data_IF_303977086901
#
_entry.id   IF_303977086901
#
_cell.length_a   1.000
_cell.length_b   1.000
_cell.length_c   1.000
_cell.angle_alpha   90.00
_cell.angle_beta   90.00
_cell.angle_gamma   90.00
#
_symmetry.space_group_name_H-M   'P 1'
#
loop_
_entity.id
_entity.type
_entity.pdbx_description
1 polymer ?
#
# COMPACT_ATOMS: atom_id res chain seq x y z
N UNK A 1 -22.32 -22.04 23.06
CA UNK A 1 -20.95 -21.38 22.55
C UNK A 1 -21.47 -20.39 21.23
N UNK A 2 -21.20 -19.20 21.27
CA UNK A 2 -21.42 -18.08 20.18
C UNK A 2 -21.00 -18.94 19.08
N UNK A 3 -21.06 -19.00 17.91
CA UNK A 3 -20.69 -19.19 16.72
C UNK A 3 -20.34 -18.35 16.15
N UNK A 4 -19.63 -17.13 16.20
CA UNK A 4 -19.21 -15.80 15.71
C UNK A 4 -18.96 -15.13 16.87
N UNK A 5 -17.70 -14.58 16.76
CA UNK A 5 -17.32 -13.42 17.74
C UNK A 5 -16.00 -12.37 17.67
N UNK A 6 -16.09 -11.36 18.10
CA UNK A 6 -15.23 -10.60 17.43
C UNK A 6 -14.56 -9.47 19.22
N UNK A 7 -13.56 -9.79 19.30
CA UNK A 7 -12.71 -8.90 20.19
C UNK A 7 -12.12 -7.22 19.71
N UNK A 8 -12.61 -6.56 19.82
CA UNK A 8 -11.70 -5.57 19.31
C UNK A 8 -10.95 -5.09 20.52
N UNK A 9 -9.73 -4.36 20.00
CA UNK A 9 -8.69 -3.64 20.65
C UNK A 9 -8.45 -2.57 20.14
N UNK A 10 -8.59 -1.67 21.06
CA UNK A 10 -8.78 0.11 20.61
C UNK A 10 -7.27 0.39 21.16
N UNK A 11 -6.52 1.33 20.29
CA UNK A 11 -5.20 1.73 20.62
C UNK A 11 -5.45 3.03 20.26
N UNK A 12 -5.45 4.09 21.42
CA UNK A 12 -5.78 5.54 21.39
C UNK A 12 -3.79 6.01 21.37
N UNK A 13 -3.75 6.38 20.44
CA UNK A 13 -2.02 6.59 20.54
C UNK A 13 -1.97 8.03 20.52
N UNK A 14 -3.05 8.65 20.25
CA UNK A 14 -3.25 10.27 20.29
C UNK A 14 -2.78 10.58 21.89
N UNK A 15 -2.13 12.11 21.98
CA UNK A 15 -2.46 12.55 23.21
C UNK A 15 -3.34 13.29 24.13
N UNK A 16 -5.19 12.67 23.36
CA UNK A 16 -6.46 13.34 24.17
C UNK A 16 -6.57 12.27 24.65
N UNK A 17 -7.27 11.83 25.68
CA UNK A 17 -8.60 11.04 26.16
C UNK A 17 -10.05 11.14 25.34
N UNK A 18 -10.45 10.08 25.08
CA UNK A 18 -12.00 9.60 23.91
C UNK A 18 -12.80 9.89 25.22
N UNK A 19 -13.90 10.17 24.80
CA UNK A 19 -15.22 10.12 25.65
C UNK A 19 -16.32 9.45 24.67
N UNK A 20 -16.67 7.60 25.17
CA UNK A 20 -17.71 7.71 24.67
C UNK A 20 -19.13 8.43 24.75
N UNK A 21 -19.25 8.46 23.05
CA UNK A 21 -20.74 9.06 22.74
C UNK A 21 -22.45 8.06 22.68
N UNK A 22 -21.59 7.20 21.83
CA UNK A 22 -22.65 6.12 21.14
C UNK A 22 -21.82 4.10 20.89
N UNK A 23 -22.53 3.65 21.85
CA UNK A 23 -22.62 2.41 21.12
C UNK A 23 -23.39 1.29 20.74
N UNK A 24 -23.39 0.56 20.76
CA UNK A 24 -24.53 -0.36 20.04
C UNK A 24 -24.38 -1.74 19.17
N UNK A 25 -24.55 -2.52 19.23
CA UNK A 25 -25.11 -3.75 18.30
C UNK A 25 -26.57 -3.83 17.41
N UNK A 26 -25.95 -4.03 16.28
CA UNK A 26 -26.99 -4.48 15.30
C UNK A 26 -27.88 -5.67 15.13
N UNK A 27 -26.40 -6.66 15.73
CA UNK A 27 -26.81 -8.28 15.81
C UNK A 27 -26.04 -8.93 17.07
N UNK A 28 -26.16 -9.75 17.27
CA UNK A 28 -25.53 -10.30 18.77
C UNK A 28 -25.60 -9.57 20.13
N UNK A 29 -24.37 -10.00 21.11
CA UNK A 29 -24.87 -9.73 22.82
C UNK A 29 -23.44 -9.14 23.06
N UNK A 30 -23.34 -8.03 24.01
CA UNK A 30 -21.75 -7.79 24.75
C UNK A 30 -21.61 -9.17 25.29
N UNK A 31 -19.98 -9.36 25.12
CA UNK A 31 -19.26 -10.71 26.23
C UNK A 31 -19.60 -9.55 28.00
N UNK A 32 -20.16 -10.09 28.49
CA UNK A 32 -19.93 -9.88 29.96
C UNK A 32 -18.49 -10.03 30.45
N UNK A 33 -17.55 -9.04 31.22
CA UNK A 33 -17.57 -8.00 31.17
C UNK A 33 -16.91 -7.03 29.87
N UNK A 34 -17.15 -7.02 29.01
CA UNK A 34 -16.07 -6.45 28.03
C UNK A 34 -16.94 -5.65 27.07
N UNK A 35 -17.38 -4.62 27.39
CA UNK A 35 -17.96 -3.22 26.83
C UNK A 35 -17.17 -2.07 26.32
N UNK A 36 -17.97 -1.52 25.32
CA UNK A 36 -16.99 -0.22 25.30
C UNK A 36 -16.82 0.56 26.56
N UNK A 37 -15.34 1.18 26.35
CA UNK A 37 -15.31 2.09 27.73
C UNK A 37 -15.97 2.88 27.60
N UNK A 38 -16.33 3.99 28.70
CA UNK A 38 -17.22 4.95 28.87
C UNK A 38 -15.88 6.27 28.70
N UNK A 39 -14.29 5.94 28.72
CA UNK A 39 -13.45 6.99 28.69
C UNK A 39 -11.97 5.73 28.50
N UNK A 40 -11.41 6.30 27.25
CA UNK A 40 -10.26 6.05 26.83
C UNK A 40 -8.88 6.89 27.13
N UNK A 41 -8.54 6.55 27.75
CA UNK A 41 -7.12 7.21 28.52
C UNK A 41 -6.16 7.87 27.23
N UNK A 42 -5.20 8.97 27.05
CA UNK A 42 -4.25 9.46 25.81
C UNK A 42 -3.50 8.00 26.31
N UNK A 43 -2.69 7.79 25.06
CA UNK A 43 -1.40 6.50 24.80
C UNK A 43 -1.81 5.40 25.16
N UNK A 44 -3.22 4.68 25.27
CA UNK A 44 -3.78 3.69 26.23
C UNK A 44 -4.26 3.19 25.42
N UNK A 45 -4.72 1.49 25.30
CA UNK A 45 -5.51 0.46 25.30
C UNK A 45 -6.47 0.02 25.82
N UNK A 46 -7.75 0.29 25.29
CA UNK A 46 -8.77 -0.76 25.70
C UNK A 46 -9.15 -1.89 24.78
N UNK A 47 -10.15 -2.70 25.45
CA UNK A 47 -10.49 -4.07 24.91
C UNK A 47 -12.14 -4.24 24.99
N UNK A 48 -13.36 -4.57 24.10
CA UNK A 48 -14.60 -4.86 24.08
C UNK A 48 -14.73 -6.06 23.24
N UNK A 49 -15.89 -6.94 23.62
CA UNK A 49 -15.95 -7.94 22.27
C UNK A 49 -17.55 -8.21 22.52
N UNK A 50 -17.72 -8.42 21.34
CA UNK A 50 -19.59 -8.77 20.74
C UNK A 50 -19.48 -10.60 20.66
N UNK A 51 -20.66 -11.05 20.76
CA UNK A 51 -20.62 -12.31 20.22
C UNK A 51 -21.92 -12.75 19.68
N UNK A 52 -22.22 -13.80 18.66
CA UNK A 52 -23.57 -14.37 17.98
C UNK A 52 -24.32 -14.69 19.27
N UNK A 53 -25.29 -14.31 19.34
CA UNK A 53 -26.76 -14.37 20.16
C UNK A 53 -27.96 -15.40 19.75
N UNK A 54 -27.96 -15.43 18.36
CA UNK A 54 -28.90 -16.74 17.28
C UNK A 54 -28.19 -17.41 16.68
N UNK A 55 -29.53 -18.02 16.38
CA UNK A 55 -29.70 -19.66 15.28
C UNK A 55 -28.97 -18.70 13.82
N UNK A 56 -27.88 -19.29 13.40
CA UNK A 56 -27.43 -18.83 12.23
C UNK A 56 -27.20 -17.40 12.42
N UNK A 57 -26.66 -17.00 13.10
CA UNK A 57 -26.94 -15.14 13.07
C UNK A 57 -25.16 -15.22 13.12
N UNK A 58 -24.65 -13.67 12.90
CA UNK A 58 -23.42 -13.39 13.39
C UNK A 58 -23.32 -12.07 14.87
N UNK A 59 -22.55 -11.25 14.46
CA UNK A 59 -22.08 -9.98 15.61
C UNK A 59 -21.85 -8.99 14.77
N UNK A 60 -22.62 -7.79 14.90
CA UNK A 60 -22.32 -6.61 14.28
C UNK A 60 -22.40 -5.42 15.27
N UNK A 61 -21.47 -4.49 15.52
CA UNK A 61 -22.12 -3.39 16.14
C UNK A 61 -20.99 -2.26 15.66
N UNK A 62 -20.97 -0.94 16.59
CA UNK A 62 -20.62 -0.38 16.33
C UNK A 62 -20.15 0.88 17.99
N UNK A 63 -19.30 1.39 17.86
CA UNK A 63 -18.77 2.38 18.90
C UNK A 63 -18.26 3.81 18.27
N UNK A 64 -18.73 5.18 18.88
CA UNK A 64 -18.29 6.21 18.71
C UNK A 64 -17.64 6.88 19.84
N UNK A 65 -16.60 7.74 20.06
CA UNK A 65 -16.12 8.66 20.90
C UNK A 65 -15.58 10.09 20.10
N UNK A 66 -15.97 10.94 21.08
CA UNK A 66 -15.98 12.22 20.73
C UNK A 66 -13.85 12.09 21.61
N UNK A 67 -13.27 12.88 20.61
CA UNK A 67 -12.13 13.44 21.05
C UNK A 67 -11.46 14.64 21.87
N UNK A 68 -10.74 14.73 23.01
CA UNK A 68 -11.57 15.69 23.62
C UNK A 68 -9.89 16.68 23.37
N UNK A 69 -9.80 17.26 21.95
CA UNK A 69 -9.19 18.12 21.23
C UNK A 69 -9.58 19.53 22.00
N UNK A 70 -10.43 19.68 21.73
CA UNK A 70 -10.90 21.18 22.16
C UNK A 70 -11.20 21.83 20.71
N UNK A 71 -12.04 20.93 19.24
CA UNK A 71 -12.33 20.68 18.23
C UNK A 71 -13.24 20.33 17.88
N UNK A 72 -14.16 19.53 18.73
CA UNK A 72 -14.91 18.81 18.68
C UNK A 72 -14.74 17.69 16.97
N UNK A 73 -13.21 17.13 17.27
CA UNK A 73 -13.46 16.02 16.41
C UNK A 73 -13.79 14.36 17.38
N UNK A 74 -14.22 13.52 16.59
CA UNK A 74 -14.74 12.51 16.82
C UNK A 74 -14.04 11.18 16.22
N UNK A 75 -14.01 10.00 16.74
CA UNK A 75 -13.72 8.89 15.69
C UNK A 75 -14.64 7.50 16.31
N UNK A 76 -15.49 6.94 15.07
CA UNK A 76 -16.04 6.09 14.82
C UNK A 76 -15.60 4.47 14.12
N UNK A 77 -15.77 3.55 14.55
CA UNK A 77 -15.47 2.16 14.61
C UNK A 77 -16.73 1.41 14.35
N UNK A 78 -17.00 0.34 13.63
CA UNK A 78 -17.83 -0.61 13.13
C UNK A 78 -17.31 -1.47 12.72
N UNK A 79 -17.79 -2.74 13.09
CA UNK A 79 -17.53 -4.29 13.06
C UNK A 79 -18.64 -4.69 12.30
N UNK A 80 -18.59 -5.93 11.47
CA UNK A 80 -19.30 -7.28 11.15
C UNK A 80 -18.60 -8.06 10.83
N UNK A 81 -19.28 -9.49 12.12
CA UNK A 81 -18.90 -10.45 11.82
C UNK A 81 -20.23 -11.49 11.51
N UNK A 82 -20.43 -11.97 9.99
CA UNK A 82 -22.15 -12.63 9.81
C UNK A 82 -21.42 -14.02 9.97
N UNK A 83 -23.02 -14.66 9.78
CA UNK A 83 -23.11 -15.92 10.27
C UNK A 83 -22.30 -16.88 8.75
N UNK A 84 -22.36 -16.24 7.89
CA UNK A 84 -22.20 -16.56 6.30
C UNK A 84 -21.18 -15.74 5.71
N UNK A 85 -20.13 -15.76 5.25
CA UNK A 85 -19.06 -14.58 4.62
C UNK A 85 -17.96 -13.73 5.39
N UNK A 86 -17.39 -12.59 4.67
CA UNK A 86 -16.09 -12.36 5.00
C UNK A 86 -16.43 -11.36 6.06
N UNK A 87 -15.56 -10.94 6.70
CA UNK A 87 -15.99 -9.95 8.16
C UNK A 87 -15.85 -8.59 7.57
N UNK A 88 -15.94 -7.78 7.83
CA UNK A 88 -16.65 -6.41 7.33
C UNK A 88 -15.83 -5.29 8.49
N UNK A 89 -15.01 -4.13 8.11
CA UNK A 89 -14.77 -3.37 9.33
C UNK A 89 -15.15 -1.21 8.62
N UNK A 90 -15.50 -0.44 8.76
CA UNK A 90 -15.43 0.58 8.64
C UNK A 90 -15.00 1.43 9.85
N UNK A 91 -14.30 2.71 9.68
CA UNK A 91 -14.10 3.70 10.34
C UNK A 91 -14.03 5.03 10.13
N UNK A 92 -14.05 5.71 10.61
CA UNK A 92 -13.58 7.08 10.41
C UNK A 92 -13.07 7.82 10.81
N UNK A 93 -12.59 9.39 11.00
CA UNK A 93 -12.12 10.19 11.91
C UNK A 93 -12.06 11.83 11.17
N UNK A 94 -11.93 12.66 12.27
CA UNK A 94 -11.80 13.73 11.02
C UNK A 94 -10.59 14.55 10.92
N UNK A 95 -10.17 14.80 10.00
CA UNK A 95 -9.09 15.32 8.97
C UNK A 95 -7.53 15.85 9.91
N UNK A 96 -7.67 16.11 10.94
CA UNK A 96 -6.44 16.19 12.19
C UNK A 96 -6.09 15.18 12.28
N UNK A 97 -6.48 13.99 12.29
CA UNK A 97 -6.48 12.01 12.74
C UNK A 97 -6.37 11.62 12.06
N UNK A 98 -6.00 10.08 12.12
CA UNK A 98 -5.57 9.03 11.38
C UNK A 98 -6.50 7.74 12.08
N UNK A 99 -7.20 7.32 11.05
CA UNK A 99 -7.93 5.60 11.77
C UNK A 99 -7.87 4.99 10.62
N UNK A 100 -6.93 3.63 11.49
CA UNK A 100 -7.12 2.23 10.62
C UNK A 100 -7.43 1.16 11.77
N UNK A 101 -7.39 0.03 10.82
CA UNK A 101 -7.14 -1.26 11.46
C UNK A 101 -6.46 -2.54 10.85
N UNK A 102 -5.77 -3.48 11.93
CA UNK A 102 -5.62 -4.75 11.25
C UNK A 102 -5.88 -5.68 12.28
N UNK A 103 -6.00 -6.95 11.66
CA UNK A 103 -6.65 -8.29 11.60
C UNK A 103 -7.89 -8.07 11.02
N UNK A 104 -8.87 -9.37 11.77
CA UNK A 104 -10.28 -9.14 11.99
C UNK A 104 -10.09 -10.39 11.10
N UNK A 105 -9.44 -11.20 10.85
CA UNK A 105 -9.85 -12.32 10.20
C UNK A 105 -10.74 -13.73 11.10
N UNK A 106 -10.97 -14.30 10.37
CA UNK A 106 -11.61 -16.01 11.08
C UNK A 106 -13.39 -15.77 12.04
N UNK A 107 -13.57 -17.12 12.56
CA UNK A 107 -15.04 -16.60 13.00
C UNK A 107 -14.97 -16.28 14.53
N UNK A 108 -13.79 -16.29 15.02
CA UNK A 108 -12.89 -15.84 16.26
C UNK A 108 -12.61 -14.67 16.07
N UNK A 109 -12.61 -13.75 15.44
CA UNK A 109 -11.86 -12.20 15.63
C UNK A 109 -11.30 -11.80 16.08
N UNK A 110 -10.34 -11.54 15.64
CA UNK A 110 -9.19 -10.26 16.80
C UNK A 110 -8.49 -9.33 15.94
N UNK A 111 -9.86 -7.71 16.08
CA UNK A 111 -9.76 -6.49 15.40
C UNK A 111 -8.81 -5.49 16.03
N UNK A 112 -7.43 -5.16 15.68
CA UNK A 112 -7.25 -3.78 15.79
C UNK A 112 -7.15 -2.65 15.44
N UNK A 113 -7.90 -1.23 16.24
CA UNK A 113 -8.27 -0.47 15.65
C UNK A 113 -7.31 0.62 16.01
N UNK A 114 -6.49 1.80 15.56
CA UNK A 114 -5.69 2.46 15.83
C UNK A 114 -6.43 3.71 15.40
N UNK A 115 -6.14 4.70 16.60
CA UNK A 115 -5.83 6.20 16.46
C UNK A 115 -5.06 7.07 16.78
N UNK A 116 -4.31 7.80 15.66
CA UNK A 116 -3.12 8.41 15.68
C UNK A 116 -3.74 9.97 15.18
N UNK A 117 -2.65 11.10 15.33
CA UNK A 117 -2.73 12.09 14.74
C UNK A 117 -2.17 12.32 13.08
N UNK A 118 -2.65 13.07 12.35
CA UNK A 118 -2.42 13.38 11.36
C UNK A 118 -1.22 13.50 10.83
N UNK A 119 0.14 12.77 10.49
CA UNK A 119 1.01 13.64 10.10
C UNK A 119 1.74 12.86 9.03
N UNK A 120 2.57 12.99 8.29
CA UNK A 120 3.38 13.07 7.11
C UNK A 120 4.37 11.61 7.71
N UNK A 121 4.29 10.64 7.10
CA UNK A 121 5.31 9.28 7.46
C UNK A 121 5.92 9.59 6.10
N UNK A 122 7.45 9.12 6.00
CA UNK A 122 8.13 9.43 5.26
C UNK A 122 9.59 7.76 5.64
N UNK A 123 9.91 7.45 4.39
CA UNK A 123 10.90 6.18 4.34
C UNK A 123 12.57 7.39 4.67
N UNK A 124 13.36 6.72 6.00
CA UNK A 124 14.41 7.70 6.06
C UNK A 124 15.17 8.02 5.67
N UNK A 125 15.78 8.83 4.96
CA UNK A 125 16.90 9.59 3.73
C UNK A 125 16.58 9.29 2.67
N UNK A 126 15.52 9.34 2.04
CA UNK A 126 14.98 9.06 0.88
C UNK A 126 14.12 10.06 0.21
N UNK A 127 14.39 10.96 -0.73
CA UNK A 127 14.25 11.87 -1.37
C UNK A 127 14.43 11.69 -2.69
N UNK A 128 13.14 11.95 -3.87
CA UNK A 128 13.29 11.91 -5.47
C UNK A 128 14.37 12.45 -5.53
N UNK A 129 14.69 13.85 -5.60
CA UNK A 129 15.91 14.74 -5.79
C UNK A 129 17.14 14.32 -5.52
N UNK A 130 17.52 13.31 -4.79
CA UNK A 130 18.71 13.35 -3.91
C UNK A 130 19.34 11.66 -4.02
N UNK A 131 18.27 10.77 -4.12
CA UNK A 131 18.20 9.85 -4.00
C UNK A 131 17.48 8.97 -5.29
N UNK A 132 16.57 9.20 -6.07
CA UNK A 132 16.84 8.94 -7.51
C UNK A 132 17.56 9.36 -8.51
N UNK A 133 17.00 8.76 -9.97
CA UNK A 133 17.60 9.10 -10.96
C UNK A 133 17.48 10.86 -11.72
N UNK A 134 18.61 11.46 -12.12
CA UNK A 134 18.45 13.13 -12.44
C UNK A 134 17.73 12.93 -13.93
N UNK A 135 17.69 11.41 -14.16
CA UNK A 135 17.79 11.49 -16.14
C UNK A 135 16.03 10.81 -15.95
N UNK A 136 15.03 11.15 -17.10
CA UNK A 136 14.00 10.81 -17.16
C UNK A 136 13.91 9.69 -17.83
N UNK A 137 12.91 8.66 -18.05
CA UNK A 137 12.66 7.27 -18.26
C UNK A 137 11.91 7.70 -19.87
N UNK A 138 13.21 8.06 -20.69
CA UNK A 138 13.05 8.66 -21.76
C UNK A 138 14.17 7.93 -22.96
N UNK A 139 14.42 7.05 -23.12
CA UNK A 139 15.11 6.17 -24.16
C UNK A 139 15.25 6.05 -25.45
N UNK A 140 16.26 6.16 -26.38
CA UNK A 140 16.39 5.75 -27.65
C UNK A 140 15.85 4.65 -27.98
N UNK A 141 15.76 4.50 -29.46
CA UNK A 141 15.36 3.37 -30.33
C UNK A 141 16.45 2.65 -30.05
N UNK A 142 16.45 1.38 -28.94
CA UNK A 142 17.66 1.18 -28.39
C UNK A 142 17.10 -0.93 -27.76
N UNK A 143 17.11 -1.62 -28.78
CA UNK A 143 16.59 -2.81 -28.94
C UNK A 143 16.98 -3.58 -27.53
N UNK A 144 16.31 -4.38 -26.71
CA UNK A 144 17.19 -5.10 -25.86
C UNK A 144 16.23 -6.65 -25.56
N UNK A 145 17.17 -7.61 -25.09
CA UNK A 145 16.72 -8.55 -25.35
C UNK A 145 15.92 -9.18 -24.20
N UNK A 146 14.64 -9.70 -24.59
CA UNK A 146 13.78 -10.98 -23.66
C UNK A 146 13.97 -11.87 -23.11
N UNK A 147 14.29 -11.80 -21.92
CA UNK A 147 14.94 -13.26 -21.09
C UNK A 147 14.17 -14.28 -21.66
N UNK A 148 13.27 -14.26 -21.97
CA UNK A 148 12.57 -15.81 -22.49
C UNK A 148 13.06 -16.31 -23.87
N UNK A 149 13.64 -14.89 -24.68
CA UNK A 149 14.02 -15.06 -25.56
C UNK A 149 15.44 -14.95 -26.09
N UNK A 150 15.99 -14.98 -25.27
CA UNK A 150 17.79 -14.38 -25.23
C UNK A 150 18.26 -15.61 -25.87
N UNK A 151 19.10 -15.32 -27.01
CA UNK A 151 20.07 -16.16 -28.10
C UNK A 151 19.19 -16.91 -29.18
N UNK A 152 17.41 -16.19 -29.13
CA UNK A 152 16.71 -16.84 -30.35
C UNK A 152 17.01 -15.85 -31.41
N UNK A 153 16.62 -16.28 -32.80
CA UNK A 153 16.05 -15.22 -33.92
C UNK A 153 14.89 -14.31 -33.36
N UNK A 154 14.36 -14.29 -32.31
CA UNK A 154 13.48 -13.50 -32.10
C UNK A 154 13.92 -12.59 -30.59
N UNK A 155 15.16 -12.90 -30.51
CA UNK A 155 15.76 -11.97 -29.08
C UNK A 155 15.35 -10.45 -29.13
N UNK A 156 16.01 -9.79 -30.07
CA UNK A 156 15.89 -8.88 -30.10
C UNK A 156 14.82 -7.70 -31.03
N UNK A 157 13.46 -8.78 -31.43
CA UNK A 157 12.65 -8.48 -31.92
C UNK A 157 11.61 -7.45 -31.01
N UNK A 158 11.08 -7.55 -29.92
CA UNK A 158 10.35 -7.64 -29.28
C UNK A 158 10.47 -6.78 -27.80
N UNK A 159 11.61 -6.51 -27.22
CA UNK A 159 11.88 -5.03 -26.03
C UNK A 159 12.67 -4.05 -26.86
N UNK A 160 12.07 -3.36 -26.47
CA UNK A 160 12.96 -1.83 -26.75
C UNK A 160 12.75 -0.76 -25.93
N UNK A 161 13.80 -0.09 -25.51
CA UNK A 161 14.44 0.78 -24.33
C UNK A 161 13.70 1.91 -24.70
N UNK A 162 12.94 2.37 -26.02
CA UNK A 162 12.19 3.67 -25.95
C UNK A 162 10.83 3.41 -25.79
N UNK A 163 9.83 2.45 -25.37
CA UNK A 163 8.89 2.32 -24.94
C UNK A 163 8.87 2.34 -23.25
N UNK A 164 10.06 2.14 -22.51
CA UNK A 164 10.08 2.97 -21.05
C UNK A 164 11.07 1.96 -20.28
N UNK A 165 11.72 2.04 -19.51
CA UNK A 165 12.33 1.25 -17.85
C UNK A 165 11.80 1.44 -16.92
N UNK A 166 10.42 2.00 -17.00
CA UNK A 166 9.89 2.45 -15.59
C UNK A 166 10.15 1.72 -14.56
N UNK A 167 9.84 0.36 -14.64
CA UNK A 167 10.19 -0.47 -13.31
C UNK A 167 11.19 -0.88 -12.88
N UNK A 168 12.25 -0.78 -14.23
CA UNK A 168 13.70 -1.23 -14.17
C UNK A 168 14.61 -0.18 -13.03
N UNK A 169 14.38 1.22 -13.57
CA UNK A 169 14.61 2.64 -12.66
C UNK A 169 13.94 2.84 -11.73
N UNK A 170 13.01 2.24 -11.24
CA UNK A 170 12.16 2.07 -9.85
C UNK A 170 13.24 0.74 -9.20
N UNK A 171 12.95 -0.14 -9.86
CA UNK A 171 13.85 -1.18 -8.74
C UNK A 171 15.72 -0.90 -8.33
N UNK A 172 15.92 -0.41 -9.41
CA UNK A 172 17.40 0.00 -9.45
C UNK A 172 17.96 1.18 -8.26
N UNK A 173 16.37 2.39 -8.16
CA UNK A 173 16.61 2.86 -7.72
C UNK A 173 16.58 2.38 -6.38
N UNK A 174 15.42 2.01 -5.87
CA UNK A 174 15.52 0.86 -4.53
C UNK A 174 16.92 0.05 -3.82
N UNK A 175 17.43 -0.47 -5.46
CA UNK A 175 18.65 -1.48 -4.88
C UNK A 175 19.95 0.19 -4.41
N UNK A 176 20.08 0.95 -5.09
CA UNK A 176 20.90 1.99 -4.36
C UNK A 176 20.73 2.12 -2.88
N UNK A 177 19.25 2.54 -2.75
CA UNK A 177 18.66 3.05 -1.58
C UNK A 177 19.59 2.10 -0.64
N UNK A 178 18.92 0.69 -0.49
CA UNK A 178 18.89 -0.34 0.76
C UNK A 178 20.69 -1.12 0.61
N UNK A 179 21.33 -0.49 -0.43
CA UNK A 179 22.82 -0.71 -0.43
C UNK A 179 23.29 0.42 0.42
N UNK A 180 22.83 1.78 0.42
CA UNK A 180 23.48 2.76 0.86
C UNK A 180 24.37 3.17 -0.11
N UNK A 181 24.25 3.32 -1.11
CA UNK A 181 25.12 3.85 -2.05
C UNK A 181 24.71 4.97 -3.16
N UNK A 182 25.37 5.92 -3.55
CA UNK A 182 25.25 7.20 -4.24
C UNK A 182 24.33 6.74 -5.59
N UNK A 183 23.39 7.01 -6.07
CA UNK A 183 22.87 6.84 -7.12
C UNK A 183 23.89 7.41 -8.20
N UNK A 184 23.82 6.86 -9.33
CA UNK A 184 24.95 7.66 -10.30
C UNK A 184 24.48 9.12 -10.77
N UNK A 185 25.42 10.15 -10.20
CA UNK A 185 24.89 11.55 -11.00
C UNK A 185 24.77 11.54 -12.08
N UNK A 186 24.21 11.13 -13.02
CA UNK A 186 23.79 11.27 -14.67
C UNK A 186 22.58 12.03 -14.57
N UNK A 187 22.60 12.75 -15.29
CA UNK A 187 21.72 14.09 -16.43
C UNK A 187 21.20 13.21 -17.39
N UNK A 188 21.78 12.28 -18.15
CA UNK A 188 21.33 11.38 -19.48
C UNK A 188 21.04 9.92 -19.31
N UNK A 189 20.08 9.56 -19.61
CA UNK A 189 20.11 8.11 -20.03
C UNK A 189 21.36 7.61 -20.39
N UNK A 190 21.70 6.40 -19.94
CA UNK A 190 22.35 5.22 -20.76
C UNK A 190 22.19 5.07 -21.50
N UNK A 191 22.93 5.36 -22.72
CA UNK A 191 23.25 5.26 -24.00
C UNK A 191 22.53 3.57 -24.96
N UNK A 192 22.73 2.66 -23.96
CA UNK A 192 22.95 1.22 -24.78
C UNK A 192 23.43 0.35 -23.76
N UNK A 193 23.18 -0.81 -24.40
CA UNK A 193 24.37 -2.32 -23.66
C UNK A 193 25.54 -2.19 -23.64
N UNK A 194 26.50 -0.95 -23.86
CA UNK A 194 28.02 -0.94 -23.87
C UNK A 194 27.81 0.11 -22.22
N UNK A 195 27.15 0.32 -21.86
CA UNK A 195 26.62 1.07 -20.67
C UNK A 195 26.38 -0.09 -19.53
N UNK A 196 27.09 -0.28 -18.51
CA UNK A 196 26.37 -1.29 -16.97
C UNK A 196 25.36 -1.07 -16.70
N UNK A 197 25.31 0.56 -16.16
CA UNK A 197 24.04 1.22 -15.75
C UNK A 197 22.62 0.38 -16.45
N UNK A 198 23.34 0.63 -18.49
CA UNK A 198 21.30 0.36 -18.91
C UNK A 198 21.52 -1.23 -18.90
N UNK A 199 22.40 -2.00 -18.97
CA UNK A 199 22.40 -3.63 -18.68
C UNK A 199 21.45 -3.69 -17.81
N UNK A 200 22.08 -3.30 -16.33
CA UNK A 200 21.10 -3.14 -15.04
C UNK A 200 19.64 -3.02 -14.98
N UNK A 201 19.45 -1.65 -15.34
CA UNK A 201 18.58 -0.82 -15.77
C UNK A 201 17.67 -2.19 -16.53
N UNK A 202 17.60 -2.72 -17.16
CA UNK A 202 17.21 -3.92 -18.66
C UNK A 202 16.52 -5.16 -17.51
N UNK A 203 18.08 -5.27 -17.08
CA UNK A 203 17.54 -6.79 -16.08
C UNK A 203 16.70 -6.39 -15.06
N UNK A 204 16.59 -5.23 -13.94
CA UNK A 204 15.86 -5.11 -13.25
C UNK A 204 14.03 -4.85 -13.94
N UNK A 205 14.61 -4.10 -15.37
CA UNK A 205 12.89 -4.41 -15.55
C UNK A 205 12.48 -5.76 -15.94
N UNK A 206 13.02 -6.63 -16.23
CA UNK A 206 12.33 -7.80 -16.11
C UNK A 206 11.70 -8.44 -14.87
N UNK A 207 13.02 -8.11 -13.76
CA UNK A 207 12.39 -8.69 -12.47
C UNK A 207 11.20 -7.82 -12.03
N UNK A 208 10.82 -6.91 -12.43
CA UNK A 208 9.72 -5.74 -11.97
C UNK A 208 8.52 -6.44 -12.82
N UNK A 209 8.70 -7.57 -13.73
CA UNK A 209 7.72 -7.78 -14.53
C UNK A 209 7.65 -9.50 -14.02
N UNK A 210 7.95 -9.91 -12.77
CA UNK A 210 7.48 -11.14 -11.82
C UNK A 210 6.37 -11.95 -12.46
N UNK A 211 6.22 -12.93 -12.61
CA UNK A 211 4.55 -13.80 -12.71
C UNK A 211 3.76 -13.62 -11.99
N UNK A 212 3.49 -12.92 -10.51
CA UNK A 212 2.69 -12.84 -9.93
C UNK A 212 2.24 -11.02 -10.31
N UNK A 213 2.95 -10.32 -10.91
CA UNK A 213 2.84 -9.06 -10.78
C UNK A 213 2.05 -9.00 -12.19
N UNK A 214 3.02 -9.25 -13.32
CA UNK A 214 2.03 -9.54 -14.46
C UNK A 214 0.81 -10.07 -14.26
N UNK A 215 0.46 -11.02 -13.39
CA UNK A 215 -1.32 -11.80 -13.54
C UNK A 215 -1.87 -10.65 -12.63
N UNK A 216 -1.54 -9.91 -11.61
CA UNK A 216 -1.47 -8.75 -10.89
C UNK A 216 -2.58 -7.09 -12.28
N UNK A 217 -1.25 -7.17 -12.93
CA UNK A 217 -1.76 -5.76 -14.15
C UNK A 217 -2.96 -6.67 -15.06
N UNK A 218 -3.05 -8.23 -15.59
CA UNK A 218 -3.73 -8.22 -15.96
C UNK A 218 -5.16 -8.66 -16.24
N UNK A 219 -5.26 -8.92 -14.47
CA UNK A 219 -6.49 -8.91 -13.36
C UNK A 219 -6.76 -7.62 -13.65
N UNK A 220 -6.26 -6.75 -13.21
CA UNK A 220 -6.54 -5.44 -12.97
C UNK A 220 -6.93 -4.25 -13.87
N UNK A 221 -6.02 -4.73 -15.19
CA UNK A 221 -6.50 -4.30 -16.39
C UNK A 221 -7.80 -4.72 -16.93
N UNK A 222 -8.24 -6.12 -16.88
CA UNK A 222 -9.50 -6.32 -17.24
C UNK A 222 -10.61 -5.80 -17.76
N UNK A 223 -10.84 -5.08 -18.65
CA UNK A 223 -12.37 -4.31 -18.40
C UNK A 223 -13.73 -4.58 -17.85
N UNK A 224 -13.50 -6.46 -17.69
CA UNK A 224 -14.72 -6.82 -17.00
C UNK A 224 -14.56 -7.02 -15.56
N UNK A 225 -13.01 -7.46 -15.25
CA UNK A 225 -13.11 -6.73 -13.63
C UNK A 225 -13.72 -5.53 -13.41
N UNK A 226 -14.28 -5.96 -11.78
CA UNK A 226 -15.22 -4.60 -11.19
C UNK A 226 -14.56 -3.40 -10.63
N UNK A 227 -14.92 -2.84 -10.74
CA UNK A 227 -14.11 -1.37 -10.51
C UNK A 227 -14.80 -0.98 -8.38
N UNK A 228 -15.78 -1.41 -8.22
CA UNK A 228 -16.38 -0.90 -7.26
C UNK A 228 -16.91 -2.78 -6.27
N UNK A 229 -17.01 -2.73 -5.09
CA UNK A 229 -17.71 -3.91 -4.39
C UNK A 229 -18.96 -4.16 -4.32
N UNK A 230 -20.16 -3.21 -4.89
CA UNK A 230 -21.32 -3.08 -5.26
C UNK A 230 -21.34 -4.30 -6.54
N UNK A 231 -20.58 -5.46 -6.44
CA UNK A 231 -20.82 -6.38 -7.29
C UNK A 231 -21.44 -7.86 -7.38
N UNK A 232 -21.94 -8.23 -8.55
CA UNK A 232 -22.58 -9.61 -8.17
C UNK A 232 -21.87 -10.92 -7.93
N UNK A 233 -20.32 -10.32 -8.13
CA UNK A 233 -19.08 -11.50 -8.21
C UNK A 233 -18.93 -11.33 -6.53
N UNK A 234 -18.38 -10.32 -5.71
CA UNK A 234 -18.61 -10.18 -4.24
C UNK A 234 -19.68 -10.72 -3.84
N UNK A 235 -21.02 -10.12 -3.69
CA UNK A 235 -21.82 -10.98 -3.16
C UNK A 235 -22.12 -12.18 -2.94
N UNK A 236 -21.49 -12.60 -4.09
CA UNK A 236 -21.18 -14.50 -4.20
C UNK A 236 -19.52 -14.73 -3.47
N UNK A 237 -19.04 -13.81 -2.64
CA UNK A 237 -17.76 -14.41 -2.13
C UNK A 237 -16.19 -14.36 -3.56
N UNK A 238 -16.50 -14.08 -4.84
CA UNK A 238 -15.89 -14.20 -5.92
C UNK A 238 -14.67 -13.39 -6.32
N UNK A 239 -15.51 -12.29 -5.77
CA UNK A 239 -13.86 -11.19 -6.30
C UNK A 239 -13.92 -10.18 -5.48
N UNK A 240 -13.42 -8.76 -5.10
CA UNK A 240 -13.21 -7.82 -4.49
C UNK A 240 -12.90 -6.28 -5.53
N UNK A 241 -13.96 -5.72 -5.97
CA UNK A 241 -13.60 -4.27 -6.63
C UNK A 241 -12.23 -3.54 -6.40
N UNK A 242 -11.62 -3.01 -7.80
CA UNK A 242 -10.40 -2.26 -7.83
C UNK A 242 -10.23 -0.89 -6.54
N UNK A 243 -11.44 -0.60 -6.34
CA UNK A 243 -11.62 -0.16 -4.62
C UNK A 243 -11.16 -0.37 -3.70
N UNK A 244 -11.69 -1.63 -3.07
CA UNK A 244 -10.98 -2.04 -2.02
C UNK A 244 -9.58 -3.04 -2.51
N UNK A 245 -9.23 -3.27 -3.29
CA UNK A 245 -7.77 -4.03 -3.60
C UNK A 245 -7.26 -2.63 -3.09
N UNK A 246 -7.30 -1.66 -3.83
CA UNK A 246 -6.66 -0.03 -3.31
C UNK A 246 -6.63 0.55 -2.26
N UNK A 247 -7.82 0.50 -1.17
CA UNK A 247 -8.28 0.40 -0.14
C UNK A 247 -7.74 0.16 0.96
N UNK A 248 -8.12 -1.12 0.73
CA UNK A 248 -8.18 -2.60 2.17
C UNK A 248 -6.94 -4.12 1.90
N UNK A 249 -6.54 -3.76 0.61
CA UNK A 249 -5.16 -4.63 0.39
C UNK A 249 -4.17 -3.80 0.34
N UNK A 250 -4.02 -3.04 -0.76
CA UNK A 250 -2.72 -2.50 -1.60
C UNK A 250 -2.33 -1.27 -0.89
N UNK A 251 -2.97 -0.08 -0.53
CA UNK A 251 -2.41 0.85 1.05
C UNK A 251 -2.07 0.24 2.02
N UNK A 252 -3.38 -0.21 2.91
CA UNK A 252 -2.10 -1.31 4.03
C UNK A 252 -0.85 -1.51 3.87
N UNK A 253 -0.92 -2.59 2.93
CA UNK A 253 1.11 -2.91 2.82
C UNK A 253 1.87 -2.18 2.37
N UNK A 254 1.37 -1.02 1.81
CA UNK A 254 2.38 0.41 1.51
C UNK A 254 2.40 1.05 2.42
N UNK A 255 2.10 1.27 3.20
CA UNK A 255 1.73 2.01 4.32
C UNK A 255 2.68 1.43 5.96
N UNK A 256 2.59 -0.15 5.81
CA UNK A 256 3.41 -0.74 6.42
C UNK A 256 4.77 -0.91 5.93
N UNK A 257 4.90 -1.05 4.73
CA UNK A 257 6.30 -0.74 4.22
C UNK A 257 6.87 0.84 4.53
N UNK A 258 6.47 1.59 4.65
CA UNK A 258 6.93 2.53 4.67
C UNK A 258 6.97 2.97 6.16
N UNK A 259 6.26 2.57 7.31
CA UNK A 259 6.77 2.63 8.56
C UNK A 259 7.83 2.04 9.40
N UNK A 260 7.78 0.62 7.95
CA UNK A 260 9.18 -0.13 8.51
C UNK A 260 10.55 0.83 8.20
N UNK A 261 10.52 1.65 7.38
CA UNK A 261 11.44 2.39 6.63
C UNK A 261 12.11 1.85 5.40
N UNK A 262 11.15 1.17 4.97
CA UNK A 262 11.49 0.69 3.22
C UNK A 262 10.51 1.20 2.19
N UNK A 263 11.06 1.38 1.09
CA UNK A 263 10.62 1.97 -0.11
C UNK A 263 9.61 1.21 -0.71
N UNK A 264 8.36 1.44 -1.09
CA UNK A 264 7.43 0.48 -1.45
C UNK A 264 7.52 0.37 -3.11
N UNK A 265 7.32 -0.18 -3.88
CA UNK A 265 7.60 -0.23 -5.30
C UNK A 265 5.84 -0.52 -5.96
N UNK A 266 5.58 0.09 -6.87
CA UNK A 266 3.86 -0.05 -6.89
C UNK A 266 4.36 0.24 -8.56
N UNK A 267 3.00 -0.43 -8.98
CA UNK A 267 2.44 -0.99 -10.52
C UNK A 267 0.94 -0.08 -10.42
N UNK A 268 0.74 0.54 -11.28
CA UNK A 268 0.14 1.76 -11.75
C UNK A 268 -1.07 1.11 -12.92
N UNK A 269 -2.16 0.68 -12.48
CA UNK A 269 -3.22 0.28 -13.67
C UNK A 269 -3.48 1.50 -14.31
N UNK A 270 -3.24 2.02 -15.89
CA UNK A 270 -3.92 3.12 -16.19
C UNK A 270 -4.60 2.74 -17.41
N UNK A 271 -4.67 1.76 -17.79
CA UNK A 271 -5.24 1.32 -18.89
C UNK A 271 -6.86 -0.21 -18.79
N UNK A 272 -7.30 -0.03 -18.98
CA UNK A 272 -8.21 -1.54 -19.14
C UNK A 272 -8.62 -1.66 -20.78
N UNK A 273 -7.74 -2.82 -20.55
CA UNK A 273 -7.54 -3.83 -21.83
C UNK A 273 -7.58 -5.38 -21.44
N UNK A 274 -7.83 -6.14 -22.68
CA UNK A 274 -7.94 -7.48 -22.74
C UNK A 274 -6.75 -8.18 -23.36
N UNK A 275 -5.65 -7.33 -23.63
CA UNK A 275 -4.95 -7.69 -25.14
C UNK A 275 -3.38 -7.40 -24.10
N UNK A 276 -2.76 -8.79 -23.85
CA UNK A 276 -1.28 -8.51 -23.05
C UNK A 276 -0.33 -7.73 -23.38
N UNK A 277 -0.49 -7.79 -25.09
CA UNK A 277 0.53 -6.62 -25.57
C UNK A 277 0.27 -5.01 -24.82
N UNK A 278 -0.43 -4.77 -24.25
CA UNK A 278 -0.44 -3.30 -23.72
C UNK A 278 -0.35 -3.42 -22.35
N UNK A 279 0.36 -4.00 -21.54
CA UNK A 279 1.10 -3.96 -20.60
C UNK A 279 1.84 -3.30 -20.03
N UNK A 280 2.99 -2.77 -21.04
CA UNK A 280 3.57 -1.25 -21.04
C UNK A 280 2.71 0.05 -21.41
N UNK A 281 1.67 -0.63 -21.51
CA UNK A 281 1.06 1.35 -20.93
C UNK A 281 0.49 1.50 -19.78
N UNK A 282 0.33 0.75 -18.90
CA UNK A 282 0.66 0.63 -17.23
C UNK A 282 1.48 1.85 -17.12
N UNK A 283 1.93 1.95 -16.07
CA UNK A 283 3.25 2.33 -14.90
C UNK A 283 3.49 1.98 -13.69
N UNK A 284 4.93 1.92 -13.71
CA UNK A 284 5.57 1.74 -12.27
C UNK A 284 6.28 3.09 -11.63
N UNK A 285 5.88 3.17 -10.42
CA UNK A 285 6.33 4.34 -9.71
C UNK A 285 7.35 3.72 -8.00
N UNK A 286 7.53 4.72 -7.28
CA UNK A 286 8.28 4.02 -5.74
C UNK A 286 7.31 4.81 -4.67
N UNK A 287 6.56 4.25 -3.97
CA UNK A 287 6.11 4.77 -2.90
C UNK A 287 7.22 5.04 -1.63
N UNK A 288 7.27 6.63 -1.11
CA UNK A 288 8.57 7.01 -0.03
C UNK A 288 8.11 7.47 0.82
N UNK A 289 6.39 7.65 0.98
CA UNK A 289 5.82 8.01 1.82
C UNK A 289 4.70 8.45 2.29
N UNK A 290 3.67 8.37 3.13
CA UNK A 290 2.05 8.44 2.99
C UNK A 290 1.57 9.98 4.46
N UNK A 291 0.15 10.10 3.81
CA UNK A 291 -0.41 10.73 4.32
C UNK A 291 -1.77 10.62 5.04
N UNK A 292 -2.38 10.14 5.81
CA UNK A 292 -3.46 9.71 5.75
C UNK A 292 -4.19 11.48 6.76
N UNK A 293 -5.61 11.38 6.38
CA UNK A 293 -6.39 12.65 6.91
C UNK A 293 -8.26 12.14 7.13
N UNK A 294 -8.53 11.88 8.17
CA UNK A 294 -9.52 11.03 8.10
C UNK A 294 -9.53 10.15 7.56
N UNK A 295 -10.27 9.76 6.40
CA UNK A 295 -10.19 8.76 5.37
C UNK A 295 -9.68 9.28 3.79
N UNK A 296 -9.12 10.40 3.93
CA UNK A 296 -8.37 11.13 2.77
C UNK A 296 -6.70 10.31 2.96
N UNK A 297 -6.88 9.74 1.80
CA UNK A 297 -4.92 9.30 2.14
C UNK A 297 -4.00 10.44 0.64
N UNK A 298 -2.92 10.67 0.84
CA UNK A 298 -1.71 10.98 0.10
C UNK A 298 -1.01 9.89 0.28
N UNK A 299 -0.54 9.51 -0.95
CA UNK A 299 0.96 8.41 -0.93
C UNK A 299 2.28 9.54 -2.15
N UNK A 300 3.08 10.03 -1.71
CA UNK A 300 4.27 10.30 -1.98
C UNK A 300 5.82 9.54 -2.91
N UNK A 301 5.33 9.60 -3.82
CA UNK A 301 6.35 8.84 -5.43
C UNK A 301 7.14 9.83 -5.46
N UNK A 302 8.57 8.81 -5.77
CA UNK A 302 9.37 8.54 -6.50
C UNK A 302 9.21 8.58 -8.24
N UNK A 303 8.74 9.23 -9.08
CA UNK A 303 8.38 8.88 -10.44
C UNK A 303 8.76 8.61 -11.57
N UNK A 304 9.83 7.49 -12.57
CA UNK A 304 10.96 7.54 -13.17
C UNK A 304 10.88 8.52 -14.18
N UNK A 305 9.52 9.02 -14.86
CA UNK A 305 9.23 9.46 -16.07
C UNK A 305 9.70 11.48 -15.41
N UNK A 306 9.38 11.27 -14.30
CA UNK A 306 9.44 13.15 -13.54
C UNK A 306 11.04 13.38 -12.45
N UNK A 307 12.20 12.83 -13.20
CA UNK A 307 13.58 13.40 -12.39
C UNK A 307 13.71 14.92 -11.72
N UNK A 308 14.19 14.60 -10.53
CA UNK A 308 14.06 16.01 -9.43
C UNK A 308 12.97 16.34 -8.67
N UNK A 309 11.83 15.93 -9.25
CA UNK A 309 10.76 16.35 -8.73
C UNK A 309 10.02 15.44 -6.57
N UNK A 310 10.20 15.96 -6.08
CA UNK A 310 9.58 15.70 -4.76
C UNK A 310 8.09 15.85 -3.94
N UNK A 311 7.67 16.48 -5.36
CA UNK A 311 5.98 16.84 -4.99
C UNK A 311 5.05 16.11 -5.93
N UNK A 312 5.55 14.79 -6.72
CA UNK A 312 4.90 13.39 -6.81
C UNK A 312 4.50 13.21 -6.28
N UNK A 313 2.53 13.13 -6.54
CA UNK A 313 2.20 12.25 -5.61
C UNK A 313 0.55 11.58 -5.98
N UNK A 314 0.03 10.95 -5.30
CA UNK A 314 -1.39 10.26 -5.47
C UNK A 314 -1.97 10.32 -4.37
N UNK A 315 -3.61 10.82 -4.52
CA UNK A 315 -4.23 11.05 -3.59
C UNK A 315 -5.57 10.06 -3.74
N UNK A 316 -6.43 9.82 -2.56
CA UNK A 316 -7.59 8.95 -2.96
C UNK A 316 -8.31 9.12 -1.61
N UNK A 317 -10.03 8.80 -1.59
CA UNK A 317 -10.42 8.47 -0.72
C UNK A 317 -10.77 7.27 -0.13
N UNK A 318 -10.23 6.68 1.32
CA UNK A 318 -10.53 5.24 1.56
C UNK A 318 -11.76 5.25 2.02
N UNK A 319 -12.93 5.64 2.26
CA UNK A 319 -14.37 6.08 2.90
C UNK A 319 -14.95 4.96 2.46
N UNK A 320 -15.01 4.57 1.49
CA UNK A 320 -16.13 4.02 0.48
C UNK A 320 -15.64 3.14 -0.48
N UNK A 321 -15.77 1.69 -0.57
CA UNK A 321 -15.47 1.06 -1.91
C UNK A 321 -16.85 0.48 -2.43
N UNK A 322 -17.93 1.01 -1.87
CA UNK A 322 -19.29 0.87 -2.53
C UNK A 322 -19.13 1.82 -4.11
N UNK A 323 -18.39 2.46 -4.39
CA UNK A 323 -17.89 3.57 -5.61
C UNK A 323 -16.48 3.14 -5.64
N UNK A 324 -16.44 3.60 -7.30
CA UNK A 324 -15.17 3.86 -7.74
C UNK A 324 -14.49 4.44 -6.74
N UNK A 325 -13.42 4.55 -6.59
CA UNK A 325 -11.95 5.59 -6.02
C UNK A 325 -11.64 5.82 -7.40
N UNK A 326 -11.86 7.48 -7.41
CA UNK A 326 -11.09 8.35 -8.17
C UNK A 326 -9.61 8.61 -7.53
N UNK A 327 -8.82 8.59 -8.38
CA UNK A 327 -6.93 8.63 -7.50
C UNK A 327 -6.82 10.00 -8.55
N UNK A 328 -6.36 10.97 -8.06
CA UNK A 328 -5.89 12.22 -7.88
C UNK A 328 -4.65 12.25 -8.40
N UNK A 329 -3.81 12.62 -8.79
CA UNK A 329 -2.22 12.27 -9.44
C UNK A 329 -1.81 13.41 -10.56
N UNK A 330 -0.54 13.88 -10.07
CA UNK A 330 1.14 14.35 -11.00
C UNK A 330 1.70 13.78 -11.74
N UNK A 331 1.50 12.26 -11.42
CA UNK A 331 2.62 11.29 -12.19
C UNK A 331 2.44 11.39 -13.52
N UNK A 332 3.50 11.40 -13.93
CA UNK A 332 3.95 11.60 -15.31
C UNK A 332 3.31 10.20 -16.51
N UNK A 333 2.24 10.10 -16.48
CA UNK A 333 2.15 8.99 -17.23
C UNK A 333 0.20 9.43 -18.10
N UNK A 334 0.11 9.12 -18.83
CA UNK A 334 -1.56 9.53 -19.51
C UNK A 334 -2.31 8.43 -18.90
N UNK A 335 -3.55 9.11 -18.58
CA UNK A 335 -4.40 7.90 -18.23
C UNK A 335 -5.04 8.60 -16.73
N UNK A 336 -6.26 7.78 -15.98
CA UNK A 336 -6.52 7.84 -15.27
C UNK A 336 -5.85 6.65 -14.26
N UNK A 337 -5.31 6.23 -13.10
CA UNK A 337 -5.07 5.06 -12.17
C UNK A 337 -6.60 4.25 -11.66
N UNK A 338 -6.72 3.10 -12.77
CA UNK A 338 -7.89 2.40 -12.33
C UNK A 338 -7.60 1.77 -10.89
N UNK A 339 -6.19 1.42 -11.09
CA UNK A 339 -5.81 0.38 -9.76
C UNK A 339 -4.78 0.29 -9.60
N UNK A 340 -4.07 0.46 -8.28
CA UNK A 340 -2.23 0.33 -8.00
C UNK A 340 -2.51 -1.12 -7.16
N UNK A 341 -0.93 -1.30 -7.02
CA UNK A 341 -0.34 -2.84 -6.01
C UNK A 341 0.65 -2.32 -5.71
N UNK A 342 1.39 -3.31 -5.15
CA UNK A 342 2.93 -2.98 -4.24
C UNK A 342 3.30 -4.33 -5.13
N UNK A 343 4.29 -4.35 -6.10
CA UNK A 343 4.85 -5.16 -6.71
C UNK A 343 6.07 -5.83 -6.02
N UNK A 344 6.27 -6.59 -6.27
CA UNK A 344 7.41 -7.96 -5.87
C UNK A 344 8.69 -7.53 -6.11
N UNK A 345 9.61 -7.67 -4.94
CA UNK A 345 10.59 -6.68 -4.97
C UNK A 345 11.99 -8.14 -4.20
N UNK A 346 13.05 -8.29 -5.18
CA UNK A 346 14.32 -8.91 -4.62
C UNK A 346 15.29 -8.09 -4.57
N UNK A 347 15.89 -7.65 -3.76
CA UNK A 347 17.31 -7.00 -3.70
C UNK A 347 18.44 -7.60 -4.48
N UNK A 348 19.19 -6.47 -5.30
CA UNK A 348 19.75 -6.68 -6.12
C UNK A 348 21.11 -6.23 -5.99
N UNK A 349 22.28 -5.99 -5.53
CA UNK A 349 23.34 -5.16 -5.73
C UNK A 349 23.40 -4.86 -7.03
N UNK A 350 23.66 -3.46 -6.75
CA UNK A 350 23.60 -1.98 -7.86
C UNK A 350 25.20 -2.17 -8.22
N UNK A 351 25.70 -1.43 -9.77
CA UNK A 351 26.97 -1.58 -10.12
C UNK A 351 27.29 -0.33 -9.32
N UNK A 352 28.08 -0.35 -8.65
CA UNK A 352 28.53 1.34 -8.18
C UNK A 352 30.30 1.41 -8.86
N UNK A 353 30.17 2.40 -8.53
CA UNK A 353 31.68 3.16 -8.78
C UNK A 353 32.20 2.88 -7.89
N UNK A 354 34.02 2.89 -8.38
CA UNK A 354 34.60 2.19 -7.05
C UNK A 354 34.95 3.35 -6.04
N UNK A 355 34.64 4.75 -6.39
CA UNK A 355 34.43 5.55 -5.31
C UNK A 355 33.15 6.08 -4.58
N UNK A 356 32.37 5.24 -4.70
CA UNK A 356 31.01 5.73 -3.87
C UNK A 356 30.41 5.21 -3.07
N UNK A 357 31.32 4.26 -2.13
CA UNK A 357 30.82 4.43 -0.72
C UNK A 357 30.18 5.21 0.07
N UNK A 358 29.06 5.64 0.68
CA UNK A 358 29.05 6.25 1.93
C UNK A 358 29.95 5.92 2.89
N UNK A 359 30.61 7.03 4.04
CA UNK A 359 31.32 7.03 5.19
C UNK A 359 29.70 6.92 6.14
N UNK A 360 29.08 5.88 6.04
CA UNK A 360 28.22 5.67 7.32
C UNK A 360 28.91 4.71 8.07
N UNK A 361 29.82 5.19 8.90
CA UNK A 361 31.09 3.95 10.08
C UNK A 361 30.40 4.55 11.18
N UNK A 362 29.58 4.29 12.08
CA UNK A 362 29.03 4.27 13.18
C UNK A 362 28.10 5.29 13.68
N UNK A 363 26.87 4.42 14.01
CA UNK A 363 26.13 4.72 15.08
C UNK A 363 24.56 3.66 14.96
N UNK A 364 24.62 2.96 14.33
CA UNK A 364 23.87 1.52 15.15
C UNK A 364 23.90 1.35 16.56
N UNK A 365 23.45 2.49 17.36
CA UNK A 365 22.99 2.26 18.90
C UNK A 365 21.41 2.30 18.04
N UNK A 366 21.06 1.51 18.30
CA UNK A 366 19.39 1.16 18.57
C UNK A 366 19.07 1.95 19.88
N UNK A 367 18.56 2.88 20.13
CA UNK A 367 18.50 3.20 21.56
C UNK A 367 17.12 2.46 21.59
N UNK A 368 17.22 1.47 22.69
CA UNK A 368 15.68 0.96 23.22
C UNK A 368 14.76 1.80 23.79
N UNK A 369 14.44 2.85 23.83
CA UNK A 369 14.13 3.71 24.33
C UNK A 369 12.77 4.59 24.30
N UNK A 370 12.28 4.06 22.84
CA UNK A 370 11.29 4.34 22.29
C UNK A 370 10.64 2.98 21.66
N UNK A 371 10.25 1.90 22.44
CA UNK A 371 9.85 0.67 21.88
C UNK A 371 8.57 0.68 21.13
N UNK A 372 8.40 1.09 19.81
CA UNK A 372 7.40 0.34 18.76
C UNK A 372 7.33 -1.35 19.07
N UNK A 373 7.12 -1.93 20.20
CA UNK A 373 6.69 -3.24 19.69
C UNK A 373 6.37 -3.66 18.35
N UNK A 374 7.81 -4.50 17.81
CA UNK A 374 7.84 -5.06 16.96
C UNK A 374 6.15 -6.41 16.64
N UNK A 375 5.10 -5.67 16.24
CA UNK A 375 4.28 -6.82 15.79
C UNK A 375 3.63 -6.77 14.37
N UNK A 376 4.82 -7.54 13.80
CA UNK A 376 4.53 -8.04 12.61
C UNK A 376 3.15 -9.04 12.83
N UNK A 377 1.67 -8.46 12.58
CA UNK A 377 0.81 -9.93 12.32
C UNK A 377 1.12 -10.49 11.17
N UNK A 378 1.04 -11.97 11.30
CA UNK A 378 1.00 -12.77 10.06
C UNK A 378 -0.56 -11.85 9.21
N UNK A 379 -0.08 -11.46 7.92
CA UNK A 379 -0.81 -10.69 7.07
C UNK A 379 -0.77 -12.54 6.66
N UNK A 380 -1.86 -13.25 6.52
CA UNK A 380 -2.86 -14.68 6.31
C UNK A 380 -3.51 -14.01 5.44
N UNK A 381 -2.86 -13.40 4.33
CA UNK A 381 -4.25 -13.21 2.68
C UNK A 381 -2.83 -13.79 1.85
N UNK A 382 -3.14 -15.38 1.64
CA UNK A 382 -2.61 -16.04 0.32
C UNK A 382 -3.16 -15.37 -0.74
N UNK A 383 -2.44 -14.40 -1.51
CA UNK A 383 -2.84 -14.04 -2.72
C UNK A 383 -3.59 -15.26 -3.38
N UNK A 384 -4.92 -15.20 -3.54
CA UNK A 384 -5.50 -16.04 -4.22
C UNK A 384 -5.93 -16.05 -5.94
N UNK A 385 -4.54 -16.86 -6.26
CA UNK A 385 -4.33 -16.47 -7.94
C UNK A 385 -6.11 -17.44 -8.36
N UNK A 386 -6.90 -16.88 -8.41
CA UNK A 386 -7.85 -16.98 -9.12
C UNK A 386 -8.49 -16.22 -9.27
#
# INVERSE_FOLDING_TARGET
MATRSTRIVFHNQTGFSLTKTEDGLSHGDWTDPWYPADVINPNSVTEWRSESDGVATGTEGSARYAINDGHGASVYVHWDNPFWGSNSYHQFTDDTFEVFHSGGGGDDATVDFFLLRSIPHYVPYFLPSKNGFHFANSFGDVPYSLPPLRGSDLDWKYGNAKNGLCGGMVYTVKDYYESAAIIPDRRNPPMGEQDPLFIYLVNRLFDSFDIDDISLYLKYMNPLYPDTDENIANALGLADGRAFIMANVEFPIIRQDILSGKLSPMGLVMIKSLNPGDLGSNHQVMAYGYRMRGNHVEIYLYDPNSPDRDDIKLSFSAFSTAERIDVTHNVSAEGPIYCFFRTNYEYKRPPVDKFSLRLFAANHHFDPQFGFRNFSPPISGFRSLF
#
